data_IF_548692116653
#
_entry.id   IF_548692116653
#
_cell.length_a   1.000
_cell.length_b   1.000
_cell.length_c   1.000
_cell.angle_alpha   90.00
_cell.angle_beta   90.00
_cell.angle_gamma   90.00
#
_symmetry.space_group_name_H-M   'P 1'
#
loop_
_entity.id
_entity.type
_entity.pdbx_description
1 polymer ?
#
# COMPACT_ATOMS: atom_id res chain seq x y z
N UNK A 1 -10.03 -10.66 -14.66
CA UNK A 1 -9.62 -11.00 -15.85
C UNK A 1 -8.69 -11.18 -16.13
N UNK A 2 -8.03 -10.36 -15.56
CA UNK A 2 -6.26 -10.15 -14.97
C UNK A 2 -5.73 -11.67 -14.73
N UNK A 3 -4.69 -11.51 -14.83
CA UNK A 3 -3.75 -12.61 -14.44
C UNK A 3 -3.64 -12.81 -13.20
N UNK A 4 -4.26 -11.70 -12.16
CA UNK A 4 -4.12 -11.87 -10.55
C UNK A 4 -2.74 -11.69 -10.29
N UNK A 5 -2.36 -13.20 -9.18
CA UNK A 5 -1.25 -12.80 -8.22
C UNK A 5 -0.34 -13.79 -9.09
N UNK A 6 -0.27 -14.02 -10.55
CA UNK A 6 0.60 -14.84 -11.32
C UNK A 6 1.88 -13.98 -11.50
N UNK A 7 1.43 -12.64 -12.17
CA UNK A 7 2.50 -12.08 -12.39
C UNK A 7 3.58 -11.47 -11.12
N UNK A 8 2.76 -11.40 -9.87
CA UNK A 8 3.19 -10.68 -8.68
C UNK A 8 4.44 -11.97 -8.00
N UNK A 9 4.26 -13.00 -8.49
CA UNK A 9 4.50 -14.10 -7.40
C UNK A 9 5.81 -15.19 -8.24
N UNK A 10 5.61 -14.96 -9.49
CA UNK A 10 6.82 -15.73 -10.34
C UNK A 10 7.64 -15.44 -10.45
N UNK A 11 8.86 -15.81 -9.91
CA UNK A 11 10.32 -16.03 -10.01
C UNK A 11 10.84 -17.03 -10.98
N UNK A 12 10.80 -18.24 -11.50
CA UNK A 12 11.34 -18.74 -12.88
C UNK A 12 9.72 -19.44 -13.55
N UNK A 13 10.41 -20.32 -14.60
CA UNK A 13 9.25 -20.86 -15.68
C UNK A 13 9.75 -22.42 -15.63
N UNK A 14 8.93 -23.51 -15.33
CA UNK A 14 7.76 -23.50 -15.58
C UNK A 14 6.73 -22.55 -14.55
N UNK A 15 5.43 -22.00 -14.65
CA UNK A 15 4.78 -21.41 -13.67
C UNK A 15 4.33 -22.53 -12.78
N UNK A 16 4.93 -23.09 -11.56
CA UNK A 16 4.88 -24.46 -10.71
C UNK A 16 5.11 -22.85 -9.29
N UNK A 17 4.69 -23.89 -8.27
CA UNK A 17 4.80 -23.04 -6.67
C UNK A 17 6.16 -23.04 -5.98
N UNK A 18 7.22 -24.23 -6.76
CA UNK A 18 8.81 -24.02 -6.51
C UNK A 18 9.33 -23.35 -6.78
N UNK A 19 8.65 -22.39 -7.97
CA UNK A 19 9.14 -21.49 -8.81
C UNK A 19 8.37 -19.76 -8.74
N UNK A 20 8.36 -20.08 -7.87
CA UNK A 20 7.13 -18.33 -7.24
C UNK A 20 7.73 -18.25 -5.87
N UNK A 21 7.68 -16.99 -5.31
CA UNK A 21 7.65 -16.19 -4.00
C UNK A 21 6.87 -17.17 -3.19
N UNK A 22 5.94 -18.18 -3.65
CA UNK A 22 5.35 -18.90 -2.43
C UNK A 22 5.70 -20.66 -1.83
N UNK A 23 6.62 -20.65 -2.42
CA UNK A 23 7.66 -21.82 -2.66
C UNK A 23 7.92 -21.97 -0.80
N UNK A 24 8.35 -20.81 -0.02
CA UNK A 24 8.25 -20.46 1.60
C UNK A 24 7.42 -20.83 2.33
N UNK A 25 6.08 -20.83 1.56
CA UNK A 25 4.78 -21.69 2.46
C UNK A 25 4.22 -22.78 1.75
N UNK A 26 4.69 -23.72 3.20
CA UNK A 26 4.50 -24.81 3.05
C UNK A 26 3.06 -24.93 2.94
N UNK A 27 1.98 -25.67 2.51
CA UNK A 27 0.32 -26.00 2.34
C UNK A 27 -0.23 -26.36 3.63
N UNK A 28 -0.66 -26.45 4.56
CA UNK A 28 -1.51 -26.85 5.54
C UNK A 28 -2.13 -28.08 4.42
N UNK A 29 -3.00 -29.55 5.52
CA UNK A 29 -3.43 -30.52 5.04
C UNK A 29 -4.54 -30.27 4.06
N UNK A 30 -5.25 -28.59 5.22
CA UNK A 30 -6.55 -28.68 4.13
C UNK A 30 -6.06 -27.53 2.56
N UNK A 31 -5.45 -26.83 2.62
CA UNK A 31 -5.18 -26.20 1.51
C UNK A 31 -4.06 -27.38 0.58
N UNK A 32 -3.60 -28.15 0.84
CA UNK A 32 -2.71 -29.23 0.13
C UNK A 32 -4.28 -30.24 -0.73
N UNK A 33 -5.22 -30.49 0.22
CA UNK A 33 -6.40 -31.31 -0.18
C UNK A 33 -7.35 -30.22 -1.60
N UNK A 34 -7.47 -29.20 -1.47
CA UNK A 34 -8.28 -28.42 -2.29
C UNK A 34 -7.30 -28.10 -3.10
N UNK A 35 -5.68 -28.49 -3.23
CA UNK A 35 -4.75 -28.15 -4.44
C UNK A 35 -4.50 -29.60 -5.23
N UNK A 36 -4.68 -30.33 -4.76
CA UNK A 36 -5.09 -31.90 -5.55
C UNK A 36 -6.23 -32.41 -5.64
N UNK A 37 -7.32 -31.37 -5.37
CA UNK A 37 -8.94 -31.82 -5.96
C UNK A 37 -9.07 -31.37 -6.65
N UNK A 38 -9.17 -31.89 -8.20
CA UNK A 38 -9.67 -32.02 -9.55
C UNK A 38 -11.01 -31.23 -9.77
N UNK A 39 -11.62 -31.44 -8.70
CA UNK A 39 -13.13 -30.90 -8.18
C UNK A 39 -13.18 -29.41 -7.67
N UNK A 40 -12.13 -29.46 -7.00
CA UNK A 40 -11.78 -27.89 -5.97
C UNK A 40 -11.73 -26.82 -7.11
N UNK A 41 -11.88 -25.48 -7.31
CA UNK A 41 -11.90 -24.29 -8.17
C UNK A 41 -10.35 -23.68 -7.76
N UNK A 42 -9.40 -24.33 -6.55
CA UNK A 42 -8.16 -24.19 -6.25
C UNK A 42 -7.14 -25.38 -6.31
N UNK A 43 -7.83 -26.38 -7.58
CA UNK A 43 -7.21 -27.32 -8.01
C UNK A 43 -5.53 -26.54 -8.79
N UNK A 44 -4.70 -27.32 -8.64
CA UNK A 44 -3.24 -26.49 -8.88
C UNK A 44 -3.09 -25.20 -9.26
N UNK A 45 -3.63 -24.73 -8.26
CA UNK A 45 -3.31 -23.10 -8.32
C UNK A 45 -2.65 -22.66 -7.27
N UNK A 46 -1.19 -22.13 -8.00
CA UNK A 46 0.27 -21.92 -7.22
C UNK A 46 0.14 -21.04 -5.94
N UNK A 47 -0.65 -20.07 -5.88
CA UNK A 47 -0.94 -19.20 -4.71
C UNK A 47 -1.48 -19.82 -4.07
N UNK A 48 -2.31 -20.82 -4.13
CA UNK A 48 -3.38 -21.01 -2.85
C UNK A 48 -2.40 -21.38 -1.34
N UNK A 49 -3.06 -20.49 -0.52
CA UNK A 49 -2.97 -20.59 0.95
C UNK A 49 -4.21 -20.24 1.85
N UNK A 50 -3.91 -20.37 3.14
CA UNK A 50 -5.20 -19.63 3.67
C UNK A 50 -4.46 -19.22 4.97
N UNK A 51 -4.97 -18.36 6.34
CA UNK A 51 -4.44 -17.66 6.68
C UNK A 51 -3.39 -18.47 8.13
N UNK A 52 -3.37 -19.89 8.24
CA UNK A 52 -2.89 -20.62 8.92
C UNK A 52 -0.96 -20.77 8.02
N UNK A 53 -1.48 -21.16 6.83
CA UNK A 53 -0.11 -21.60 6.23
C UNK A 53 0.37 -19.87 5.31
N UNK A 54 -0.35 -19.24 4.80
CA UNK A 54 0.25 -18.34 3.91
C UNK A 54 0.67 -16.70 4.10
N UNK A 55 0.94 -16.28 3.39
CA UNK A 55 1.27 -14.62 3.94
C UNK A 55 0.44 -14.05 5.40
N UNK A 56 1.47 -13.54 6.36
CA UNK A 56 0.86 -12.84 7.38
C UNK A 56 0.57 -11.19 7.69
N UNK A 57 -0.32 -10.38 7.41
CA UNK A 57 0.21 -9.49 8.20
C UNK A 57 0.67 -9.08 9.24
N UNK A 58 1.62 -8.11 9.47
CA UNK A 58 1.93 -8.06 11.43
C UNK A 58 2.10 -6.10 11.25
N UNK A 59 2.21 -5.79 12.20
CA UNK A 59 2.06 -4.01 12.49
C UNK A 59 3.46 -3.98 13.74
N UNK A 60 4.11 -3.53 13.43
CA UNK A 60 5.85 -3.15 14.18
C UNK A 60 5.69 -1.68 14.55
N UNK A 61 6.43 -1.87 15.52
CA UNK A 61 7.00 -0.20 15.91
C UNK A 61 8.14 0.42 15.16
N UNK A 62 8.59 1.49 15.24
CA UNK A 62 9.94 2.32 15.03
C UNK A 62 11.30 1.56 15.16
N UNK A 63 11.27 0.83 16.37
CA UNK A 63 12.17 0.00 16.76
C UNK A 63 12.01 -1.93 16.62
N UNK A 64 10.59 -1.76 15.62
CA UNK A 64 11.05 -3.38 14.87
C UNK A 64 10.03 -4.34 15.80
N UNK A 65 9.48 -3.78 16.81
CA UNK A 65 8.93 -4.76 17.97
C UNK A 65 7.57 -5.01 17.73
N UNK A 66 7.36 -6.34 17.53
CA UNK A 66 5.90 -6.34 17.17
C UNK A 66 4.71 -5.67 18.20
N UNK A 67 3.64 -5.14 17.49
CA UNK A 67 2.43 -3.92 18.26
C UNK A 67 1.51 -5.57 18.54
N UNK A 68 1.03 -5.97 19.72
CA UNK A 68 0.21 -6.68 19.73
C UNK A 68 -1.57 -6.23 19.76
N UNK A 69 -2.00 -6.98 18.73
CA UNK A 69 -3.47 -6.82 17.96
C UNK A 69 -4.44 -8.05 17.86
N UNK A 70 -5.48 -8.00 17.69
CA UNK A 70 -6.42 -8.67 17.42
C UNK A 70 -6.84 -8.67 15.85
N UNK A 71 -6.98 -7.12 15.64
CA UNK A 71 -6.70 -6.76 14.39
C UNK A 71 -5.66 -5.52 13.59
N UNK A 72 -4.88 -6.06 12.88
CA UNK A 72 -3.77 -5.55 12.11
C UNK A 72 -4.17 -4.10 11.54
N UNK A 73 -4.94 -4.42 10.44
CA UNK A 73 -5.89 -3.30 9.76
C UNK A 73 -6.31 -2.45 10.60
N UNK A 74 -7.60 -3.38 11.26
CA UNK A 74 -7.89 -1.62 12.06
C UNK A 74 -7.09 -0.90 13.30
N UNK A 75 -6.40 -1.60 13.62
CA UNK A 75 -5.21 -1.03 14.44
C UNK A 75 -4.15 -0.04 13.22
N UNK A 76 -3.46 -0.38 12.42
CA UNK A 76 -3.30 0.64 11.66
C UNK A 76 -3.55 1.70 10.84
N UNK A 77 -5.14 1.62 10.83
CA UNK A 77 -5.82 2.35 10.85
C UNK A 77 -6.57 3.84 11.51
N UNK A 78 -6.46 2.85 12.72
CA UNK A 78 -6.76 3.83 13.84
C UNK A 78 -5.74 5.20 14.09
N UNK A 79 -3.99 4.12 13.95
CA UNK A 79 -2.76 4.70 13.76
C UNK A 79 -2.92 6.06 12.97
N UNK A 80 -3.45 5.92 11.30
CA UNK A 80 -3.57 6.76 11.11
C UNK A 80 -4.31 8.28 10.95
N UNK A 81 -5.14 7.81 11.62
CA UNK A 81 -6.28 8.99 12.23
C UNK A 81 -6.06 9.39 12.98
N UNK A 82 -5.12 9.11 13.94
CA UNK A 82 -4.40 9.35 15.11
C UNK A 82 -3.09 10.72 15.14
N UNK A 83 -2.70 10.29 13.30
CA UNK A 83 -2.25 11.26 12.75
C UNK A 83 -0.67 10.48 13.07
N UNK A 84 -0.27 9.29 12.81
CA UNK A 84 0.61 8.96 13.08
C UNK A 84 1.33 8.38 11.03
N UNK A 85 2.67 8.32 10.85
CA UNK A 85 3.27 7.87 9.70
C UNK A 85 3.15 6.75 9.74
N UNK A 86 3.00 5.50 8.44
CA UNK A 86 3.25 4.49 8.55
C UNK A 86 4.07 4.05 7.27
N UNK A 87 5.14 3.05 7.79
CA UNK A 87 5.21 2.34 6.44
C UNK A 87 4.82 1.39 5.90
N UNK A 88 4.27 1.12 4.98
CA UNK A 88 3.15 0.15 4.20
C UNK A 88 4.21 -0.67 3.02
N UNK A 89 4.23 -2.06 3.15
CA UNK A 89 5.13 -2.89 2.39
C UNK A 89 4.37 -3.24 1.14
N UNK A 90 4.57 -2.82 0.04
CA UNK A 90 3.55 -2.56 -1.42
C UNK A 90 4.43 -3.70 -2.42
N UNK A 91 4.05 -4.04 -3.28
CA UNK A 91 4.98 -5.25 -4.66
C UNK A 91 5.77 -4.36 -5.15
N UNK A 92 6.13 -3.39 -4.93
CA UNK A 92 7.75 -3.21 -5.55
C UNK A 92 8.66 -2.40 -4.22
N UNK A 93 7.91 -2.18 -3.19
CA UNK A 93 8.79 -1.84 -2.09
C UNK A 93 7.61 -1.17 -1.21
N UNK A 94 8.42 -0.35 0.38
CA UNK A 94 7.57 0.10 0.90
C UNK A 94 7.01 1.68 0.32
N UNK A 95 5.97 2.34 1.09
CA UNK A 95 5.73 3.32 0.88
C UNK A 95 4.90 4.06 2.22
N UNK A 96 5.16 5.34 2.14
CA UNK A 96 5.27 6.25 3.29
C UNK A 96 3.79 6.78 3.32
N UNK A 97 2.56 6.09 4.37
CA UNK A 97 1.62 6.82 4.51
C UNK A 97 1.19 7.18 5.39
N UNK A 98 0.14 8.41 5.51
CA UNK A 98 -0.44 9.25 6.38
C UNK A 98 -1.69 10.08 5.76
N UNK A 99 -2.25 10.46 6.91
CA UNK A 99 -3.45 11.16 6.10
C UNK A 99 -3.34 12.11 5.53
N UNK A 100 -3.84 12.86 4.40
CA UNK A 100 -3.59 13.46 3.19
C UNK A 100 -4.25 15.15 3.94
N UNK A 101 -5.50 14.56 5.05
CA UNK A 101 -6.00 15.99 5.47
C UNK A 101 -5.54 16.77 6.45
N UNK A 102 -4.71 16.30 7.61
CA UNK A 102 -3.95 16.43 8.52
C UNK A 102 -2.56 17.13 8.14
N UNK A 103 -3.00 18.47 7.94
CA UNK A 103 -1.82 19.89 8.04
C UNK A 103 -0.20 19.15 8.52
N UNK A 104 -0.62 18.93 9.97
CA UNK A 104 0.81 18.98 11.03
C UNK A 104 1.57 17.47 10.28
N UNK A 105 0.39 16.44 10.40
CA UNK A 105 1.44 15.04 9.95
C UNK A 105 1.70 15.15 8.50
N UNK A 106 1.54 15.79 7.43
CA UNK A 106 2.14 16.00 6.11
C UNK A 106 3.34 16.98 6.52
N UNK A 107 3.29 18.08 6.99
CA UNK A 107 4.48 18.75 7.25
C UNK A 107 5.97 17.87 7.60
N UNK A 108 5.39 17.23 9.01
CA UNK A 108 6.46 16.12 9.92
C UNK A 108 6.71 15.40 8.90
N UNK A 109 6.31 14.67 7.22
CA UNK A 109 6.26 13.21 7.00
C UNK A 109 7.58 14.38 5.86
N UNK A 110 7.24 15.39 5.60
CA UNK A 110 8.24 16.29 4.52
C UNK A 110 9.48 16.51 5.07
N UNK A 111 9.48 16.62 6.72
CA UNK A 111 10.63 17.30 7.18
C UNK A 111 11.37 15.95 7.69
N UNK A 112 10.63 14.77 7.87
CA UNK A 112 11.33 13.67 8.02
C UNK A 112 12.25 13.20 6.71
N UNK A 113 11.24 13.29 5.48
CA UNK A 113 12.26 13.07 4.40
C UNK A 113 12.62 14.00 3.75
N UNK A 114 13.47 14.99 4.36
CA UNK A 114 13.72 16.03 3.82
C UNK A 114 13.40 17.04 2.65
N UNK A 115 12.06 16.76 2.43
CA UNK A 115 11.10 16.96 1.36
C UNK A 115 10.56 18.08 1.05
N UNK A 116 10.89 19.35 1.09
CA UNK A 116 10.26 20.57 1.49
C UNK A 116 9.28 21.07 0.22
N UNK A 117 9.29 20.72 -1.04
CA UNK A 117 8.28 21.05 -1.65
C UNK A 117 8.77 20.55 -2.89
N UNK A 118 8.87 19.21 -3.11
CA UNK A 118 8.58 18.36 -4.26
C UNK A 118 7.11 17.77 -4.11
N UNK A 119 5.97 17.68 -4.69
CA UNK A 119 4.59 17.11 -4.50
C UNK A 119 4.95 16.05 -3.85
N UNK A 120 3.59 15.51 -3.06
CA UNK A 120 3.23 14.05 -3.02
C UNK A 120 2.12 13.66 -3.37
N UNK A 121 2.16 12.49 -3.52
CA UNK A 121 1.01 11.47 -4.14
C UNK A 121 -0.50 11.29 -3.49
N UNK A 122 -1.21 11.08 -3.46
CA UNK A 122 -2.33 10.46 -2.11
C UNK A 122 -2.79 9.27 -3.10
N UNK A 123 -3.27 8.43 -2.30
CA UNK A 123 -4.24 7.49 -2.76
C UNK A 123 -5.61 7.53 -2.11
N UNK A 124 -6.46 7.16 -2.53
CA UNK A 124 -7.99 7.52 -2.47
C UNK A 124 -8.80 6.06 -3.27
N UNK A 125 -9.80 5.95 -2.09
CA UNK A 125 -10.66 4.65 -2.38
C UNK A 125 -11.04 4.35 -3.70
N UNK A 126 -11.39 5.16 -4.35
CA UNK A 126 -12.72 4.87 -5.46
C UNK A 126 -11.94 6.68 -6.59
N UNK A 127 -12.78 6.26 -7.82
CA UNK A 127 -13.14 7.70 -8.44
C UNK A 127 -14.52 8.52 -7.95
N UNK A 128 -15.31 7.74 -7.00
CA UNK A 128 -16.24 8.83 -6.87
C UNK A 128 -15.56 9.74 -5.47
N UNK A 129 -14.18 8.77 -4.61
CA UNK A 129 -13.63 10.02 -3.73
C UNK A 129 -12.87 10.70 -4.42
N UNK A 130 -11.74 10.48 -5.76
CA UNK A 130 -11.12 11.23 -6.00
C UNK A 130 -12.01 12.42 -7.05
N UNK A 131 -13.45 12.50 -7.47
CA UNK A 131 -14.36 13.56 -7.90
C UNK A 131 -14.27 14.15 -6.57
N UNK A 132 -14.55 13.89 -5.39
CA UNK A 132 -14.27 14.61 -4.17
C UNK A 132 -13.25 15.70 -4.31
N UNK A 133 -12.10 15.41 -4.51
CA UNK A 133 -10.77 16.74 -4.52
C UNK A 133 -10.40 17.25 -5.96
N UNK A 134 -10.65 16.17 -7.13
CA UNK A 134 -10.29 16.55 -8.03
C UNK A 134 -11.45 17.01 -8.87
N UNK A 135 -11.06 17.78 -10.13
CA UNK A 135 -12.24 17.85 -11.60
C UNK A 135 -11.29 17.20 -12.18
N UNK A 136 -12.20 15.98 -12.80
CA UNK A 136 -11.66 14.79 -13.28
C UNK A 136 -12.35 14.47 -14.80
N UNK A 137 -11.48 14.48 -15.85
CA UNK A 137 -12.17 14.45 -17.52
C UNK A 137 -12.34 12.85 -17.01
N UNK A 138 -13.09 12.66 -18.72
CA UNK A 138 -13.23 11.19 -19.10
C UNK A 138 -11.74 10.08 -19.14
N UNK A 139 -10.25 11.03 -19.61
CA UNK A 139 -9.58 10.69 -19.93
C UNK A 139 -8.96 10.10 -18.54
N UNK A 140 -8.65 11.02 -17.54
CA UNK A 140 -7.77 10.73 -16.54
C UNK A 140 -8.82 10.12 -15.83
N UNK A 141 -10.37 9.61 -15.67
CA UNK A 141 -10.88 8.91 -15.27
C UNK A 141 -10.43 7.60 -15.70
N UNK A 142 -10.38 6.84 -16.86
CA UNK A 142 -10.18 6.00 -17.91
C UNK A 142 -8.21 5.36 -17.64
N UNK A 143 -7.59 6.19 -17.35
CA UNK A 143 -6.24 6.65 -17.26
C UNK A 143 -6.40 5.98 -15.35
N UNK A 144 -6.44 6.85 -14.46
CA UNK A 144 -6.69 6.26 -13.13
C UNK A 144 -7.32 4.94 -12.30
N UNK A 145 -8.96 4.03 -13.61
CA UNK A 145 -9.27 3.29 -13.42
C UNK A 145 -8.35 2.09 -14.52
N UNK A 146 -6.79 2.61 -14.65
CA UNK A 146 -6.47 1.43 -15.72
C UNK A 146 -6.12 0.38 -15.40
N UNK A 147 -5.44 -0.86 -15.62
CA UNK A 147 -4.88 -2.01 -14.78
C UNK A 147 -3.28 -2.06 -14.46
N UNK A 148 -2.86 -0.78 -14.93
CA UNK A 148 -1.51 0.18 -14.54
C UNK A 148 -1.51 0.92 -13.42
N UNK A 149 -2.96 1.07 -12.79
CA UNK A 149 -2.66 2.07 -11.40
C UNK A 149 -1.96 3.27 -11.43
N UNK A 150 -1.70 3.66 -12.51
CA UNK A 150 -0.67 5.11 -12.63
C UNK A 150 -1.10 6.10 -11.59
N UNK A 151 0.20 7.28 -11.58
CA UNK A 151 -0.46 8.60 -10.54
C UNK A 151 -0.84 9.19 -11.71
N UNK A 152 -2.24 9.76 -11.16
CA UNK A 152 -2.73 10.98 -12.42
C UNK A 152 -2.49 12.40 -11.93
N UNK A 153 -1.93 13.14 -12.29
CA UNK A 153 -2.04 14.93 -12.15
C UNK A 153 -3.44 15.48 -12.62
N UNK A 154 -4.10 15.73 -11.87
CA UNK A 154 -5.90 16.16 -11.82
C UNK A 154 -6.01 17.69 -11.11
N UNK A 155 -6.47 18.32 -11.74
CA UNK A 155 -6.74 19.97 -11.20
C UNK A 155 -7.33 19.69 -9.80
N UNK A 156 -6.95 20.36 -8.77
CA UNK A 156 -7.75 20.19 -7.44
C UNK A 156 -8.38 21.01 -7.44
N UNK A 157 -9.29 21.01 -6.48
CA UNK A 157 -10.81 21.42 -5.98
C UNK A 157 -10.43 22.65 -4.78
N UNK A 158 -10.57 23.21 -5.03
CA UNK A 158 -10.68 24.49 -3.93
C UNK A 158 -11.38 23.96 -2.62
N UNK A 159 -12.24 23.35 -2.37
CA UNK A 159 -13.44 22.52 -1.27
C UNK A 159 -12.38 21.38 -1.09
N UNK A 160 -11.71 20.67 -1.78
CA UNK A 160 -11.39 19.50 -1.20
C UNK A 160 -10.10 19.71 0.55
N UNK A 161 -10.91 18.50 0.83
CA UNK A 161 -10.35 18.51 2.31
C UNK A 161 -8.81 18.07 2.27
N UNK A 162 -8.15 17.61 1.23
CA UNK A 162 -6.40 17.21 1.54
C UNK A 162 -6.04 18.83 1.92
N UNK A 163 -4.66 18.30 2.46
CA UNK A 163 -4.08 19.64 3.06
C UNK A 163 -3.21 19.97 2.12
N UNK A 164 -3.33 21.76 2.05
CA UNK A 164 -2.37 22.50 0.66
C UNK A 164 -0.72 21.82 0.99
N UNK A 165 -0.52 21.23 2.16
CA UNK A 165 1.23 20.66 2.43
C UNK A 165 1.19 19.67 1.35
N UNK A 166 0.36 18.69 0.98
CA UNK A 166 0.40 17.58 0.05
C UNK A 166 1.48 18.18 -1.48
N UNK A 167 0.70 19.47 -1.74
CA UNK A 167 0.70 19.56 -3.31
C UNK A 167 1.33 21.44 -3.12
N UNK A 168 2.59 21.83 -2.09
CA UNK A 168 2.36 23.21 -2.01
C UNK A 168 2.29 24.33 -3.37
N UNK A 169 1.48 24.91 -3.13
CA UNK A 169 1.62 26.30 -4.22
C UNK A 169 1.21 25.80 -5.69
N UNK A 170 0.80 24.32 -5.86
CA UNK A 170 -0.06 23.72 -7.08
C UNK A 170 -0.94 23.84 -7.20
N UNK A 171 -1.61 24.19 -8.55
CA UNK A 171 -3.29 23.66 -8.81
C UNK A 171 -3.58 22.22 -9.35
N UNK A 172 -2.67 21.07 -9.42
CA UNK A 172 -2.70 20.19 -9.29
C UNK A 172 -2.38 19.02 -8.24
N UNK A 173 -2.87 18.19 -7.94
CA UNK A 173 -2.74 16.90 -7.11
C UNK A 173 -2.19 15.67 -7.74
N UNK A 174 -1.18 15.37 -7.41
CA UNK A 174 -1.05 13.81 -7.92
C UNK A 174 -2.46 12.35 -7.24
N UNK A 175 -2.82 11.62 -8.19
CA UNK A 175 -3.90 10.58 -7.74
C UNK A 175 -3.32 9.41 -7.96
N UNK A 176 -3.65 8.53 -6.88
CA UNK A 176 -3.61 6.81 -7.49
C UNK A 176 -5.02 6.40 -6.56
N UNK A 177 -5.43 5.14 -6.95
CA UNK A 177 -6.17 4.31 -6.54
C UNK A 177 -5.61 3.10 -6.01
N UNK A 178 -6.04 2.31 -5.10
CA UNK A 178 -4.94 1.04 -4.32
C UNK A 178 -5.01 -0.02 -5.40
N UNK A 179 -3.60 -0.54 -5.50
CA UNK A 179 -3.48 -1.82 -6.57
C UNK A 179 -2.85 -2.76 -5.96
N UNK A 180 -3.23 -2.87 -4.43
CA UNK A 180 -3.41 -4.35 -3.38
C UNK A 180 -4.47 -4.37 -2.68
N UNK A 181 -4.73 -5.75 -2.46
CA UNK A 181 -5.62 -6.10 -1.05
C UNK A 181 -5.43 -5.38 -0.08
N UNK A 182 -3.86 -5.01 0.25
CA UNK A 182 -3.60 -4.73 2.13
C UNK A 182 -4.21 -2.78 1.83
N UNK A 183 -4.19 -2.33 0.57
CA UNK A 183 -4.06 -0.79 -0.23
C UNK A 183 -6.37 -0.92 0.43
N UNK A 184 -6.62 -1.27 0.17
CA UNK A 184 -8.11 -1.71 -0.26
C UNK A 184 -8.62 -2.00 1.16
N UNK A 185 -8.13 -2.86 1.69
CA UNK A 185 -8.79 -2.59 3.09
C UNK A 185 -8.16 -2.00 4.10
N UNK A 186 -6.84 -0.96 3.82
CA UNK A 186 -6.48 0.31 4.74
C UNK A 186 -7.64 1.42 4.45
N UNK A 187 -7.33 2.06 3.09
CA UNK A 187 -8.29 2.82 2.88
C UNK A 187 -10.17 2.56 3.31
N UNK A 188 -10.71 1.59 2.99
CA UNK A 188 -11.89 1.15 3.66
C UNK A 188 -11.89 1.23 5.10
N UNK A 189 -11.12 0.68 5.80
CA UNK A 189 -11.03 1.10 7.27
C UNK A 189 -10.75 2.54 7.23
N UNK A 190 -10.12 2.91 7.00
CA UNK A 190 -9.51 4.10 7.53
C UNK A 190 -10.52 5.32 7.22
N UNK A 191 -10.81 5.00 6.00
CA UNK A 191 -12.16 6.25 5.48
C UNK A 191 -11.44 7.35 4.70
N UNK A 192 -9.84 8.03 5.03
CA UNK A 192 -9.17 9.14 4.52
C UNK A 192 -8.60 8.46 3.52
N UNK A 193 -8.02 9.72 2.56
CA UNK A 193 -7.08 10.24 1.63
C UNK A 193 -5.88 9.81 2.34
N UNK A 194 -5.07 8.50 1.84
CA UNK A 194 -3.83 8.37 2.53
C UNK A 194 -2.69 9.59 1.29
N UNK A 195 -1.90 10.31 2.45
CA UNK A 195 -0.42 10.43 1.35
C UNK A 195 0.41 9.07 1.40
N UNK A 196 0.41 8.76 0.20
CA UNK A 196 1.06 7.94 -0.42
C UNK A 196 2.85 8.06 -1.30
N UNK A 197 3.86 7.83 -0.51
CA UNK A 197 4.88 8.32 -1.09
C UNK A 197 5.90 7.54 -0.76
N UNK A 198 6.92 7.61 -1.82
CA UNK A 198 8.19 5.79 -2.29
C UNK A 198 8.98 6.10 -0.20
N UNK A 199 9.21 4.64 0.16
CA UNK A 199 9.50 4.52 1.17
C UNK A 199 11.35 4.59 1.16
N UNK A 200 11.75 5.37 1.25
CA UNK A 200 13.19 6.25 0.46
C UNK A 200 13.79 7.11 1.50
N UNK A 201 14.37 7.85 1.61
CA UNK A 201 15.00 8.93 2.29
C UNK A 201 15.20 9.42 0.43
N UNK A 202 15.31 10.84 0.78
CA UNK A 202 15.37 11.65 -0.60
C UNK A 202 16.66 11.11 -1.53
N UNK A 203 16.49 10.41 -3.06
CA UNK A 203 17.41 10.49 -3.59
C UNK A 203 18.04 9.01 -3.24
N UNK A 204 17.48 8.09 -2.44
CA UNK A 204 18.17 6.96 -2.13
C UNK A 204 16.60 5.57 -3.20
N UNK A 205 17.22 4.80 -3.27
CA UNK A 205 16.40 3.69 -3.91
C UNK A 205 15.26 3.30 -2.94
N UNK A 206 13.99 3.15 -3.02
CA UNK A 206 12.76 2.43 -2.34
C UNK A 206 13.47 1.04 -1.78
N UNK A 207 13.04 1.42 -0.43
CA UNK A 207 13.31 -0.01 0.81
C UNK A 207 12.51 -0.89 0.16
N UNK A 208 12.79 -1.95 0.29
CA UNK A 208 11.83 -3.59 -0.37
C UNK A 208 11.89 -4.90 0.93
N UNK A 209 13.40 -4.74 1.37
CA UNK A 209 13.18 -5.70 2.39
C UNK A 209 12.84 -4.83 3.86
N UNK A 210 11.95 -5.71 5.02
CA UNK A 210 11.48 -5.31 5.71
C UNK A 210 12.72 -5.00 6.94
N UNK A 211 13.60 -5.88 7.38
CA UNK A 211 14.77 -5.30 8.32
C UNK A 211 15.37 -4.22 7.08
N UNK A 212 15.69 -4.05 6.34
CA UNK A 212 16.37 -2.72 5.66
C UNK A 212 15.62 -1.62 5.55
N UNK A 213 13.99 -1.77 5.67
CA UNK A 213 13.02 -0.73 6.01
C UNK A 213 13.01 0.09 7.52
N UNK A 214 13.14 -1.02 8.50
CA UNK A 214 13.45 -0.78 10.00
C UNK A 214 14.17 0.16 10.03
N UNK A 215 15.17 0.00 9.29
CA UNK A 215 16.80 0.58 9.82
C UNK A 215 17.24 1.70 9.35
N UNK A 216 16.27 1.71 7.76
CA UNK A 216 16.18 2.68 6.83
C UNK A 216 15.31 4.06 6.78
N UNK A 217 14.09 3.94 7.67
CA UNK A 217 13.13 4.26 7.72
C UNK A 217 12.31 4.92 9.28
N UNK A 218 12.96 4.11 9.93
CA UNK A 218 12.19 4.24 11.48
C UNK A 218 12.36 5.96 11.62
N UNK A 219 13.41 6.72 11.27
CA UNK A 219 13.40 8.23 11.60
C UNK A 219 12.26 8.93 10.59
N UNK A 220 11.27 8.08 9.70
CA UNK A 220 10.43 8.43 8.86
C UNK A 220 8.97 8.41 9.08
N UNK A 221 9.21 7.08 9.70
CA UNK A 221 7.92 6.22 9.85
C UNK A 221 7.54 6.04 11.50
N UNK A 222 6.50 6.31 12.09
CA UNK A 222 6.13 5.57 13.56
C UNK A 222 6.17 4.34 13.40
N UNK A 223 5.52 4.05 12.53
CA UNK A 223 4.80 1.95 12.62
C UNK A 223 5.19 1.58 11.47
N UNK A 224 5.15 0.54 11.15
CA UNK A 224 6.04 -0.52 10.16
C UNK A 224 4.55 -1.54 9.44
N UNK A 225 3.83 -1.29 8.47
CA UNK A 225 3.19 -2.22 8.05
C UNK A 225 3.70 -3.31 7.10
N UNK A 226 3.90 -4.30 7.94
CA UNK A 226 5.12 -5.53 6.84
C UNK A 226 4.55 -6.76 6.33
N UNK A 227 4.39 -7.47 5.68
CA UNK A 227 4.01 -9.01 5.93
C UNK A 227 5.31 -9.86 5.47
N UNK A 228 5.34 -11.46 5.56
CA UNK A 228 6.09 -11.84 5.55
C UNK A 228 5.72 -12.35 3.48
#
# INVERSE_FOLDING_TARGET
TNCGPRFTIIEDIPYDRPNTTMRSFTMCPECLAEYDNPLDRRFHAQPNACSKCGPRLELLDAKGNHVETSDVIATASQLLKEGKIIAIKGLGGFLLACDATNARVVKLLRQRKRRPFKPLAIMVADIDETKRHCHVSETEEKLLTSPQSPIVLMRWKPDSKVCQAVAPNLKYLGVMLPYTPLHHLLLKESSLPLVMTSGNISEEPICQDNDEAIRRLSGSADYFLVHN
#
